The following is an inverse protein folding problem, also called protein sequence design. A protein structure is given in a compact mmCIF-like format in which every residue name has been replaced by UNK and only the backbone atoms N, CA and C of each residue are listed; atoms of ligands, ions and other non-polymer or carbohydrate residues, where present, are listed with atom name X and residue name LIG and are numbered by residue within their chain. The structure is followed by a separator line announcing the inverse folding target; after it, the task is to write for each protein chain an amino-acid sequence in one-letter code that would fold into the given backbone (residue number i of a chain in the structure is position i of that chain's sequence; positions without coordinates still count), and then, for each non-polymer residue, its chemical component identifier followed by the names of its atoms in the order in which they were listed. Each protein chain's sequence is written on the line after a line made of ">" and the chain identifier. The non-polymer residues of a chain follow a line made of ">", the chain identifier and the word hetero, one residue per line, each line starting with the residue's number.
data_IF_673819253505
#
_entry.id   IF_673819253505
#
_cell.length_a   1.000
_cell.length_b   1.000
_cell.length_c   1.000
_cell.angle_alpha   90.00
_cell.angle_beta   90.00
_cell.angle_gamma   90.00
#
_symmetry.space_group_name_H-M   'P 1'
#
loop_
_entity.id
_entity.type
_entity.pdbx_description
1 polymer ?
#
# COMPACT_ATOMS: atom_id res chain seq x y z
N UNK A 1 -11.89 -35.87 56.38
CA UNK A 1 -10.56 -35.28 55.70
C UNK A 1 -10.36 -35.64 53.96
N UNK A 2 -10.99 -36.33 53.04
CA UNK A 2 -11.00 -36.43 51.59
C UNK A 2 -11.96 -35.54 51.26
N UNK A 3 -13.27 -34.97 51.73
CA UNK A 3 -14.40 -34.22 51.63
C UNK A 3 -14.08 -32.40 51.31
N UNK A 4 -12.87 -32.37 52.36
CA UNK A 4 -12.20 -30.67 52.23
C UNK A 4 -10.87 -30.61 50.72
N UNK A 5 -10.75 -31.13 50.43
CA UNK A 5 -10.12 -31.78 49.34
C UNK A 5 -10.03 -31.52 47.79
N UNK A 6 -11.38 -32.14 48.47
CA UNK A 6 -12.69 -31.95 46.83
C UNK A 6 -13.35 -30.31 46.26
N UNK A 7 -13.50 -29.80 47.55
CA UNK A 7 -13.78 -28.90 47.09
C UNK A 7 -13.05 -27.32 47.06
N UNK A 8 -11.64 -27.43 47.48
CA UNK A 8 -10.57 -26.67 46.79
C UNK A 8 -10.18 -26.60 45.24
N UNK A 9 -10.36 -27.66 45.06
CA UNK A 9 -9.96 -27.99 43.68
C UNK A 9 -11.75 -27.66 42.73
N UNK A 10 -12.68 -27.78 43.50
CA UNK A 10 -13.80 -27.32 42.34
C UNK A 10 -13.72 -25.27 42.41
N UNK A 11 -13.07 -25.00 43.66
CA UNK A 11 -12.63 -23.79 43.48
C UNK A 11 -11.61 -22.89 42.81
N UNK A 12 -10.57 -23.85 42.50
CA UNK A 12 -9.60 -23.64 41.72
C UNK A 12 -10.18 -23.48 40.12
N UNK A 13 -10.80 -24.23 40.02
CA UNK A 13 -11.20 -24.27 38.52
C UNK A 13 -12.51 -23.63 38.28
N UNK A 14 -13.27 -22.87 38.55
CA UNK A 14 -14.46 -21.75 39.13
C UNK A 14 -13.74 -20.41 38.69
N UNK A 15 -12.43 -20.71 39.82
CA UNK A 15 -11.30 -19.03 39.59
C UNK A 15 -10.58 -18.81 38.25
N UNK A 16 -10.50 -20.07 37.33
CA UNK A 16 -10.11 -19.65 35.99
C UNK A 16 -10.98 -19.55 34.81
N UNK A 17 -12.35 -19.64 35.47
CA UNK A 17 -13.16 -19.61 34.23
C UNK A 17 -13.51 -18.63 34.07
N UNK A 18 -13.41 -17.34 35.41
CA UNK A 18 -13.58 -16.52 35.61
C UNK A 18 -12.71 -14.80 34.85
N UNK A 19 -11.59 -15.40 34.80
CA UNK A 19 -10.25 -14.60 34.42
C UNK A 19 -10.75 -14.72 32.66
N UNK A 20 -11.35 -15.82 31.93
CA UNK A 20 -11.34 -16.31 30.45
C UNK A 20 -12.53 -14.75 29.55
N UNK A 21 -12.97 -14.02 30.46
CA UNK A 21 -14.02 -13.19 29.80
C UNK A 21 -13.30 -11.47 29.90
N UNK A 22 -11.91 -11.62 29.62
CA UNK A 22 -11.01 -10.62 29.19
C UNK A 22 -11.83 -9.91 28.23
N UNK A 23 -12.13 -8.99 28.21
CA UNK A 23 -12.48 -7.85 26.94
C UNK A 23 -11.80 -8.42 25.41
N UNK A 24 -12.77 -8.97 24.63
CA UNK A 24 -12.98 -8.88 23.14
C UNK A 24 -12.66 -6.97 23.21
N UNK A 25 -11.80 -6.70 22.84
CA UNK A 25 -11.78 -5.89 22.43
C UNK A 25 -12.57 -4.71 21.04
N UNK A 26 -13.61 -4.91 20.76
CA UNK A 26 -14.41 -4.58 19.44
C UNK A 26 -13.84 -3.50 18.85
N UNK A 27 -12.94 -3.68 18.71
CA UNK A 27 -11.92 -2.66 17.71
C UNK A 27 -13.59 -2.62 16.31
N UNK A 28 -14.10 -1.17 16.66
CA UNK A 28 -15.54 -0.93 15.87
C UNK A 28 -14.63 -0.54 14.56
N UNK A 29 -13.87 -1.15 13.55
CA UNK A 29 -13.63 -0.91 12.65
C UNK A 29 -14.68 0.22 11.63
N UNK A 30 -14.38 1.31 11.90
CA UNK A 30 -14.93 2.51 11.21
C UNK A 30 -14.83 2.54 10.09
N UNK A 31 -15.97 1.98 9.50
CA UNK A 31 -16.52 2.04 8.12
C UNK A 31 -16.04 3.37 7.10
N UNK A 32 -15.02 3.65 6.45
CA UNK A 32 -14.76 4.76 5.65
C UNK A 32 -15.79 4.67 5.00
N UNK A 33 -16.83 6.61 4.34
CA UNK A 33 -17.70 6.15 3.20
C UNK A 33 -17.13 6.77 2.63
N UNK A 34 -16.70 6.17 1.51
CA UNK A 34 -15.92 6.87 -0.04
C UNK A 34 -17.63 6.91 -0.99
N UNK A 35 -17.77 8.63 -0.78
CA UNK A 35 -19.16 8.58 -2.18
C UNK A 35 -18.61 7.75 -3.40
N UNK A 36 -19.47 7.79 -4.24
CA UNK A 36 -19.28 7.52 -6.10
C UNK A 36 -18.83 8.48 -6.67
N UNK A 37 -19.14 9.87 -6.16
CA UNK A 37 -18.49 10.86 -7.09
C UNK A 37 -16.49 11.00 -6.33
N UNK A 38 -16.36 10.75 -5.43
CA UNK A 38 -14.48 10.53 -5.17
C UNK A 38 -14.22 8.99 -5.77
N UNK A 39 -15.08 8.47 -5.70
CA UNK A 39 -14.40 7.39 -6.76
C UNK A 39 -13.95 7.60 -8.15
N UNK A 40 -15.16 8.40 -8.83
CA UNK A 40 -15.05 8.69 -9.85
C UNK A 40 -13.82 9.66 -10.29
N UNK A 41 -13.64 10.38 -9.70
CA UNK A 41 -12.66 11.61 -9.54
C UNK A 41 -11.43 11.22 -9.40
N UNK A 42 -11.57 10.14 -8.34
CA UNK A 42 -10.34 9.36 -8.12
C UNK A 42 -10.16 8.03 -7.95
N UNK A 43 -9.73 7.82 -9.63
CA UNK A 43 -9.79 6.35 -10.12
C UNK A 43 -8.89 5.45 -10.23
N UNK A 44 -8.85 4.91 -9.71
CA UNK A 44 -8.18 3.45 -9.19
C UNK A 44 -7.32 3.17 -10.42
N UNK A 45 -5.87 2.60 -11.29
CA UNK A 45 -5.89 2.61 -12.36
C UNK A 45 -5.90 0.75 -12.20
N UNK A 46 -6.04 0.26 -13.39
CA UNK A 46 -6.70 -1.09 -13.95
C UNK A 46 -5.81 -2.13 -13.29
N UNK A 47 -4.64 -2.19 -12.55
CA UNK A 47 -3.74 -2.90 -12.31
C UNK A 47 -3.95 -3.17 -11.01
N UNK A 48 -4.16 -1.81 -10.19
CA UNK A 48 -4.32 -1.80 -8.90
C UNK A 48 -5.82 -2.52 -8.22
N UNK A 49 -7.10 -1.75 -9.71
CA UNK A 49 -8.12 -2.10 -9.43
C UNK A 49 -8.43 -3.67 -9.33
N UNK A 50 -7.84 -4.59 -10.66
CA UNK A 50 -7.89 -6.10 -10.35
C UNK A 50 -7.38 -6.62 -8.75
N UNK A 51 -7.00 -5.93 -7.57
CA UNK A 51 -6.36 -6.33 -6.38
C UNK A 51 -7.55 -6.08 -5.25
N UNK A 52 -8.68 -5.44 -6.04
CA UNK A 52 -9.72 -4.85 -5.09
C UNK A 52 -9.70 -3.77 -4.08
N UNK A 53 -8.50 -3.50 -4.30
CA UNK A 53 -7.65 -1.98 -3.05
C UNK A 53 -9.26 -0.70 -2.95
N UNK A 54 -9.19 -0.83 -1.78
CA UNK A 54 -10.02 0.71 -1.81
C UNK A 54 -8.95 1.74 -1.36
N UNK A 55 -9.68 2.85 -1.27
CA UNK A 55 -8.62 4.11 -0.65
C UNK A 55 -7.85 4.20 0.43
N UNK A 56 -8.75 3.26 1.85
CA UNK A 56 -7.98 3.35 2.88
C UNK A 56 -6.76 1.88 2.73
N UNK A 57 -6.39 1.03 1.77
CA UNK A 57 -5.52 0.65 1.42
C UNK A 57 -4.32 1.65 1.38
N UNK A 58 -4.40 2.35 0.39
CA UNK A 58 -3.07 2.73 -0.28
C UNK A 58 -3.37 4.48 1.11
N UNK A 59 -4.15 5.20 1.73
CA UNK A 59 -4.09 6.54 2.66
C UNK A 59 -4.17 6.16 3.76
N UNK A 60 -4.05 4.88 4.80
CA UNK A 60 -4.18 3.98 5.85
C UNK A 60 -3.08 5.49 6.82
N UNK A 61 -3.83 5.94 7.67
CA UNK A 61 -3.42 6.48 8.67
C UNK A 61 -3.66 8.60 8.35
N UNK A 62 -4.59 8.26 7.36
CA UNK A 62 -4.86 9.56 7.00
C UNK A 62 -6.02 10.04 7.60
N UNK A 63 -6.88 9.66 8.46
CA UNK A 63 -7.82 9.67 9.14
C UNK A 63 -8.99 9.35 7.89
N UNK A 64 -10.06 9.61 8.39
CA UNK A 64 -11.61 9.19 8.08
C UNK A 64 -12.45 10.42 7.32
N UNK A 65 -11.61 11.70 6.93
CA UNK A 65 -11.98 12.31 5.57
C UNK A 65 -11.54 11.96 4.41
N UNK A 66 -11.97 11.00 2.98
CA UNK A 66 -11.18 10.67 2.27
C UNK A 66 -10.67 12.12 1.52
N UNK A 67 -11.50 13.30 1.79
CA UNK A 67 -11.61 14.15 0.84
C UNK A 67 -10.10 15.37 1.22
N UNK A 68 -9.28 15.34 2.28
CA UNK A 68 -8.26 15.19 2.72
C UNK A 68 -7.13 14.27 2.83
N UNK A 69 -7.39 13.43 2.09
CA UNK A 69 -6.45 12.13 1.52
C UNK A 69 -5.06 12.76 0.90
N UNK A 70 -4.11 13.13 1.04
CA UNK A 70 -2.86 13.61 0.31
C UNK A 70 -2.25 12.51 -0.18
N UNK A 71 -1.05 13.07 -1.36
CA UNK A 71 -0.13 11.64 -1.82
C UNK A 71 0.51 10.64 -0.56
N UNK A 72 0.27 9.28 -0.97
CA UNK A 72 1.11 8.57 -0.29
C UNK A 72 2.84 8.41 0.07
N UNK A 73 3.00 8.89 -1.10
CA UNK A 73 4.62 8.97 -1.70
C UNK A 73 5.69 7.49 -1.48
N UNK A 74 6.20 7.88 -1.41
CA UNK A 74 7.53 6.27 -1.59
C UNK A 74 6.90 5.16 -0.62
N UNK A 75 6.50 5.84 0.63
CA UNK A 75 6.43 4.58 1.88
C UNK A 75 5.23 3.98 1.80
N UNK A 76 4.21 4.80 1.13
CA UNK A 76 2.84 3.92 0.92
C UNK A 76 3.02 2.84 -0.67
N UNK A 77 3.90 3.46 -0.98
CA UNK A 77 3.86 2.52 -2.69
C UNK A 77 4.98 1.33 -2.29
N UNK A 78 5.84 1.73 -1.43
CA UNK A 78 7.27 0.48 -1.19
C UNK A 78 6.76 -0.36 -0.52
N UNK A 79 5.75 -0.07 0.53
CA UNK A 79 5.00 -1.27 1.30
C UNK A 79 4.76 -2.44 0.64
N UNK A 80 3.99 -2.54 -0.51
CA UNK A 80 4.04 -3.22 -1.32
C UNK A 80 4.94 -3.56 -2.55
N UNK A 81 5.36 -2.85 -3.22
CA UNK A 81 6.53 -3.07 -4.23
C UNK A 81 7.84 -3.08 -3.55
N UNK A 82 8.24 -3.60 -2.32
CA UNK A 82 8.99 -3.81 -1.81
C UNK A 82 10.37 -2.36 -1.43
N UNK A 83 11.15 -2.51 -2.96
CA UNK A 83 12.33 -1.21 -2.79
C UNK A 83 12.21 -0.73 -3.92
N UNK A 84 12.87 0.56 -4.24
CA UNK A 84 13.61 0.82 -5.57
C UNK A 84 14.13 -0.10 -6.38
N UNK A 85 15.73 -0.76 -5.34
CA UNK A 85 16.30 -1.88 -5.81
C UNK A 85 15.49 -3.06 -6.60
N UNK A 86 14.27 -3.37 -5.99
CA UNK A 86 13.67 -4.23 -6.37
C UNK A 86 12.93 -4.22 -7.89
N UNK A 87 11.94 -3.12 -7.72
CA UNK A 87 11.50 -2.62 -9.16
C UNK A 87 12.71 -2.41 -10.17
N UNK A 88 14.04 -1.78 -9.77
CA UNK A 88 15.32 -1.63 -10.77
C UNK A 88 15.45 -3.34 -11.38
N UNK A 89 15.46 -4.41 -10.81
CA UNK A 89 15.75 -5.80 -10.70
C UNK A 89 14.88 -6.67 -11.60
N UNK A 90 13.39 -5.91 -11.52
CA UNK A 90 12.33 -6.52 -12.40
C UNK A 90 12.27 -5.34 -13.44
N UNK A 91 13.16 -4.94 -13.78
CA UNK A 91 13.17 -3.72 -15.25
C UNK A 91 14.84 -4.35 -15.72
N UNK A 92 15.15 -5.55 -15.26
CA UNK A 92 16.79 -5.28 -15.41
C UNK A 92 16.69 -5.71 -17.43
N UNK A 93 15.58 -6.24 -18.13
CA UNK A 93 15.85 -6.48 -19.47
C UNK A 93 15.90 -4.94 -20.22
N UNK A 94 15.36 -4.14 -19.47
CA UNK A 94 15.83 -2.81 -19.92
C UNK A 94 17.22 -2.21 -19.82
N UNK A 95 17.85 -2.60 -18.71
CA UNK A 95 19.54 -2.64 -18.68
C UNK A 95 20.11 -2.17 -20.22
N UNK A 96 19.68 -3.21 -21.36
CA UNK A 96 20.32 -3.55 -22.14
C UNK A 96 19.84 -2.34 -23.49
N UNK A 97 19.01 -1.64 -23.27
CA UNK A 97 18.73 -0.43 -23.91
C UNK A 97 19.45 0.69 -23.40
N UNK A 98 19.51 0.83 -22.07
CA UNK A 98 19.97 1.84 -20.59
C UNK A 98 18.68 2.32 -20.85
N UNK A 99 17.92 1.82 -20.69
CA UNK A 99 16.39 3.05 -20.99
C UNK A 99 15.89 2.28 -19.46
N UNK A 100 16.20 1.36 -18.59
CA UNK A 100 15.82 1.43 -16.91
C UNK A 100 15.79 2.07 -16.19
N UNK A 101 14.38 3.10 -16.08
CA UNK A 101 14.15 4.00 -15.24
C UNK A 101 14.35 4.01 -13.51
N UNK A 102 14.40 2.87 -13.07
CA UNK A 102 14.69 2.78 -11.72
C UNK A 102 16.24 2.25 -11.35
N UNK A 103 16.74 2.07 -12.76
CA UNK A 103 18.80 2.23 -12.47
C UNK A 103 19.00 3.32 -13.61
N UNK A 104 18.40 4.44 -13.74
CA UNK A 104 19.11 5.41 -14.51
C UNK A 104 20.09 5.84 -14.32
N UNK A 105 21.16 6.47 -15.46
CA UNK A 105 22.61 7.02 -14.43
C UNK A 105 22.33 8.03 -14.33
N UNK A 106 21.42 9.01 -14.17
CA UNK A 106 20.66 10.53 -13.72
C UNK A 106 20.81 10.03 -12.63
N UNK A 107 19.40 9.14 -12.55
CA UNK A 107 18.47 9.88 -10.96
C UNK A 107 17.97 8.30 -10.17
N UNK A 108 18.23 7.52 -11.58
CA UNK A 108 17.87 6.01 -11.16
C UNK A 108 17.23 5.75 -9.39
N UNK A 109 17.86 4.92 -8.33
CA UNK A 109 16.73 4.88 -7.56
C UNK A 109 16.58 6.04 -6.35
N UNK A 110 16.95 7.25 -6.45
CA UNK A 110 17.02 8.62 -5.98
C UNK A 110 15.48 9.09 -6.24
N UNK A 111 14.51 8.83 -7.28
CA UNK A 111 13.66 9.74 -7.80
C UNK A 111 12.44 9.39 -6.94
N UNK A 112 11.19 9.71 -6.22
CA UNK A 112 10.56 9.52 -5.58
C UNK A 112 9.46 8.97 -6.51
N UNK A 113 8.72 7.76 -6.32
CA UNK A 113 7.65 7.46 -6.97
C UNK A 113 6.59 8.11 -7.65
N UNK A 114 6.04 9.16 -7.51
CA UNK A 114 5.26 9.75 -8.22
C UNK A 114 5.98 11.37 -8.37
N UNK A 115 6.79 10.99 -8.99
CA UNK A 115 7.20 11.98 -9.91
C UNK A 115 7.03 11.65 -11.56
N UNK A 116 6.72 10.30 -11.59
CA UNK A 116 6.59 9.76 -12.66
C UNK A 116 5.36 8.94 -12.67
N UNK A 117 5.18 8.29 -11.98
CA UNK A 117 3.74 7.53 -11.39
C UNK A 117 2.47 7.87 -10.68
N UNK A 118 1.37 8.64 -11.07
CA UNK A 118 0.24 8.60 -10.82
C UNK A 118 -0.89 7.64 -10.46
N UNK A 119 -1.65 7.21 -9.47
CA UNK A 119 -2.68 6.81 -9.38
C UNK A 119 -3.82 7.08 -9.50
N UNK A 120 -4.12 8.25 -9.64
CA UNK A 120 -5.35 8.59 -10.19
C UNK A 120 -4.83 10.06 -11.23
N UNK A 121 -4.53 9.81 -11.81
CA UNK A 121 -4.17 10.45 -13.42
C UNK A 121 -3.05 10.05 -14.00
N UNK A 122 -3.15 10.55 -15.18
CA UNK A 122 -2.02 9.84 -16.43
C UNK A 122 -0.78 10.06 -15.35
N UNK A 123 0.23 8.35 -15.93
CA UNK A 123 1.89 8.54 -15.66
C UNK A 123 2.57 9.90 -16.60
N UNK A 124 3.71 10.61 -15.98
CA UNK A 124 4.38 10.15 -16.85
C UNK A 124 5.58 10.44 -16.95
N UNK A 125 6.22 10.54 -18.51
CA UNK A 125 7.67 10.19 -18.71
C UNK A 125 8.53 11.21 -18.65
N UNK A 126 9.19 11.40 -17.56
CA UNK A 126 9.81 12.72 -17.34
C UNK A 126 10.93 12.27 -18.55
N UNK A 127 11.14 11.44 -18.43
CA UNK A 127 12.97 11.28 -19.38
C UNK A 127 12.77 12.06 -21.05
N UNK A 128 11.58 12.01 -21.56
CA UNK A 128 11.34 12.61 -23.17
C UNK A 128 11.57 13.86 -22.49
N UNK A 129 11.78 14.51 -21.38
CA UNK A 129 12.14 16.33 -21.49
C UNK A 129 13.34 16.64 -22.43
N UNK A 130 13.93 15.65 -21.73
CA UNK A 130 15.83 15.46 -22.74
C UNK A 130 15.63 14.36 -23.85
N UNK A 131 15.11 13.28 -23.50
CA UNK A 131 14.95 12.62 -24.83
C UNK A 131 14.03 12.27 -25.57
N UNK A 132 13.32 13.53 -26.17
CA UNK A 132 12.05 13.28 -26.73
C UNK A 132 12.12 12.32 -28.12
N UNK A 133 12.95 11.81 -28.88
CA UNK A 133 12.77 11.18 -29.94
C UNK A 133 13.15 9.16 -29.82
N UNK A 134 14.05 9.32 -28.68
CA UNK A 134 14.20 8.11 -28.17
C UNK A 134 14.11 7.40 -27.70
N UNK A 135 13.27 8.01 -26.46
CA UNK A 135 12.45 7.68 -25.28
C UNK A 135 11.07 7.00 -25.98
N UNK A 136 10.61 7.64 -26.66
CA UNK A 136 9.36 7.08 -27.40
C UNK A 136 9.13 5.93 -28.20
N UNK A 137 10.36 5.14 -28.62
CA UNK A 137 10.49 4.08 -29.43
C UNK A 137 11.04 3.16 -28.88
N UNK A 138 11.26 3.22 -27.37
CA UNK A 138 11.48 1.67 -26.74
C UNK A 138 11.10 1.48 -25.21
N UNK A 139 10.37 2.86 -25.00
CA UNK A 139 9.80 2.71 -23.47
C UNK A 139 8.03 3.15 -24.10
N UNK A 140 7.33 2.33 -23.75
CA UNK A 140 5.93 2.34 -23.61
C UNK A 140 5.26 3.47 -22.76
N UNK A 141 3.83 3.27 -22.31
CA UNK A 141 3.43 4.36 -21.55
C UNK A 141 3.72 3.97 -20.39
N UNK A 142 4.48 5.10 -18.96
CA UNK A 142 4.73 4.97 -17.89
C UNK A 142 3.42 4.36 -17.23
N UNK A 143 3.41 3.28 -16.33
CA UNK A 143 1.75 2.56 -15.76
C UNK A 143 1.59 3.33 -14.55
#
# INVERSE_FOLDING_TARGET
>A
MKKLKLTAILMCFFSIYLFAAADINTTTVKTIVISDELRQKHKIKPHHEHLAFDCIDCHEGQGDDPSKFKAIGDKGCLSCHKSKAFMAQRLKFMDTLKANPHNSVHDGPTLYCDECHFEHKQSTNMCTECHEHEVPQWMGVTP
#
